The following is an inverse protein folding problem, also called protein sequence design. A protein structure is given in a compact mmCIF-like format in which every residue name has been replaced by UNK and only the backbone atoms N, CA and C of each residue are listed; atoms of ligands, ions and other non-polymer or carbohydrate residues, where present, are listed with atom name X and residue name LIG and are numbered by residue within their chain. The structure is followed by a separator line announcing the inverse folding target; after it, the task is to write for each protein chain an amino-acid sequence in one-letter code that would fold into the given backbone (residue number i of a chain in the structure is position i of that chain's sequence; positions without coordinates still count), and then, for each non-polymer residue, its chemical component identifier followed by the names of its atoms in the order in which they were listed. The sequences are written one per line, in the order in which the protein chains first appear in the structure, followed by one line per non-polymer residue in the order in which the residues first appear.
data_IF_435976028444
#
_entry.id   IF_435976028444
#
_cell.length_a   1.000
_cell.length_b   1.000
_cell.length_c   1.000
_cell.angle_alpha   90.00
_cell.angle_beta   90.00
_cell.angle_gamma   90.00
#
_symmetry.space_group_name_H-M   'P 1'
#
loop_
_entity.id
_entity.type
_entity.pdbx_description
1 polymer ?
#
# COMPACT_ATOMS: atom_id res chain seq x y z
N UNK A 1 -7.49 -20.35 2.69
CA UNK A 1 -8.39 -19.23 2.05
C UNK A 1 -7.48 -18.08 1.83
N UNK A 2 -7.11 -17.81 0.41
CA UNK A 2 -6.54 -16.73 0.31
C UNK A 2 -7.71 -15.15 0.50
N UNK A 3 -7.19 -14.21 1.36
CA UNK A 3 -7.91 -13.52 1.57
C UNK A 3 -7.28 -12.01 0.61
N UNK A 4 -7.93 -11.43 -0.43
CA UNK A 4 -7.47 -10.57 -0.94
C UNK A 4 -8.11 -8.71 -1.21
N UNK A 5 -7.92 -7.65 -0.14
CA UNK A 5 -8.06 -6.29 -0.06
C UNK A 5 -7.93 -5.83 -1.55
N UNK A 6 -9.07 -4.96 -1.87
CA UNK A 6 -8.72 -3.86 -2.94
C UNK A 6 -9.04 -2.51 -2.33
N UNK A 7 -8.34 -1.54 -2.39
CA UNK A 7 -8.80 -0.23 -1.74
C UNK A 7 -8.31 0.65 -2.16
N UNK A 8 -8.73 2.10 -2.49
CA UNK A 8 -8.12 3.02 -2.64
C UNK A 8 -7.26 3.50 -1.70
N UNK A 9 -6.15 5.04 -1.95
CA UNK A 9 -5.52 5.47 -0.73
C UNK A 9 -6.05 6.47 0.32
N UNK A 10 -7.04 6.70 -0.16
CA UNK A 10 -7.79 7.63 0.88
C UNK A 10 -8.73 6.77 2.18
N UNK A 11 -9.26 5.17 1.43
CA UNK A 11 -9.83 4.77 2.15
C UNK A 11 -9.15 3.69 3.00
N UNK A 12 -7.53 3.46 2.79
CA UNK A 12 -6.95 2.53 3.40
C UNK A 12 -6.79 3.97 4.55
N UNK A 13 -5.74 4.75 4.24
CA UNK A 13 -4.84 5.61 5.00
C UNK A 13 -5.78 6.29 5.43
N UNK A 14 -6.78 7.05 4.91
CA UNK A 14 -7.95 7.73 6.27
C UNK A 14 -8.49 6.85 7.28
N UNK A 15 -9.84 6.73 6.93
CA UNK A 15 -10.57 5.93 7.52
C UNK A 15 -10.37 4.75 7.83
N UNK A 16 -9.42 3.92 7.14
CA UNK A 16 -8.85 2.80 7.53
C UNK A 16 -7.86 2.74 7.85
N UNK A 17 -7.21 4.00 8.16
CA UNK A 17 -5.77 3.86 8.79
C UNK A 17 -5.42 2.93 10.14
N UNK A 18 -6.77 2.74 10.78
CA UNK A 18 -6.54 2.77 12.18
C UNK A 18 -6.52 0.70 11.74
N UNK A 19 -7.26 0.49 10.75
CA UNK A 19 -7.37 -1.20 11.01
C UNK A 19 -6.33 -1.42 9.90
N UNK A 20 -5.52 -0.52 9.46
CA UNK A 20 -4.18 -1.06 8.61
C UNK A 20 -3.57 -1.02 9.41
N UNK A 21 -3.07 -0.16 10.22
CA UNK A 21 -1.65 -0.16 11.09
C UNK A 21 -2.29 -2.08 12.39
N UNK A 22 -3.36 -1.89 12.58
CA UNK A 22 -3.77 -3.57 13.13
C UNK A 22 -3.27 -4.36 12.68
N UNK A 23 -3.70 -4.38 11.40
CA UNK A 23 -3.49 -5.82 10.32
C UNK A 23 -2.42 -5.92 10.51
N UNK A 24 -0.98 -4.60 9.96
CA UNK A 24 0.16 -5.31 10.03
C UNK A 24 1.11 -5.50 11.26
N UNK A 25 0.27 -4.75 11.99
CA UNK A 25 0.94 -5.37 13.42
C UNK A 25 0.97 -6.71 14.00
N UNK A 26 -0.55 -7.15 13.54
CA UNK A 26 -0.82 -8.39 14.09
C UNK A 26 -0.63 -9.42 12.85
N UNK A 27 0.51 -8.93 12.04
CA UNK A 27 0.54 -9.95 10.97
C UNK A 27 -0.43 -11.15 10.35
N UNK A 28 -1.48 -10.49 10.09
CA UNK A 28 -2.81 -11.05 9.41
C UNK A 28 -2.53 -11.74 8.48
N UNK A 29 -2.86 -13.17 8.02
CA UNK A 29 -3.19 -13.37 6.50
C UNK A 29 -3.37 -13.01 5.74
N UNK A 30 -3.26 -12.05 5.28
CA UNK A 30 -4.11 -11.06 4.33
C UNK A 30 -3.40 -10.55 3.19
N UNK A 31 -3.70 -10.17 1.92
CA UNK A 31 -3.34 -9.21 1.39
C UNK A 31 -3.86 -7.96 0.25
N UNK A 32 -2.99 -6.84 1.18
CA UNK A 32 -3.92 -5.32 0.23
C UNK A 32 -3.45 -4.67 -0.54
N UNK A 33 -4.13 -4.57 -1.78
CA UNK A 33 -4.32 -4.04 -3.01
C UNK A 33 -4.36 -2.67 -2.84
N UNK A 34 -3.63 -1.58 -3.17
CA UNK A 34 -4.27 0.05 -2.79
C UNK A 34 -3.89 0.31 -3.90
N UNK A 35 -4.74 1.11 -4.88
CA UNK A 35 -4.93 1.77 -5.65
C UNK A 35 -4.45 3.40 -5.29
N UNK A 36 -3.45 3.73 -5.39
CA UNK A 36 -2.95 4.81 -4.88
C UNK A 36 -2.97 6.13 -6.03
N UNK A 37 -3.73 7.02 -5.97
CA UNK A 37 -4.05 7.79 -7.18
C UNK A 37 -3.99 9.35 -6.50
N UNK A 38 -3.58 9.24 -5.20
CA UNK A 38 -3.25 10.56 -4.67
C UNK A 38 -4.61 11.44 -4.41
N UNK A 39 -5.44 10.86 -4.37
CA UNK A 39 -6.95 12.00 -4.60
C UNK A 39 -8.03 11.23 -4.39
N UNK A 40 -9.09 11.72 -3.96
CA UNK A 40 -10.41 11.15 -3.40
C UNK A 40 -11.30 11.31 -5.19
N UNK A 41 -10.91 10.11 -6.23
CA UNK A 41 -11.45 10.69 -7.47
C UNK A 41 -12.74 10.27 -7.47
N UNK A 42 -13.15 9.50 -6.78
CA UNK A 42 -14.53 9.20 -7.13
C UNK A 42 -15.79 10.52 -6.44
N UNK A 43 -15.31 11.00 -5.26
CA UNK A 43 -16.12 11.95 -4.78
C UNK A 43 -16.36 13.09 -4.72
N UNK A 44 -15.21 13.51 -6.27
CA UNK A 44 -15.13 14.79 -6.70
C UNK A 44 -13.80 15.05 -6.24
N UNK A 45 -12.64 15.09 -6.38
CA UNK A 45 -11.41 15.35 -5.94
C UNK A 45 -10.92 16.07 -4.76
N UNK A 46 -11.52 15.59 -3.68
CA UNK A 46 -10.86 15.97 -2.29
C UNK A 46 -9.36 15.25 -1.80
N UNK A 47 -8.81 15.97 -1.14
CA UNK A 47 -7.38 15.19 -0.94
C UNK A 47 -7.70 14.37 -0.25
N UNK A 48 -6.62 13.05 -0.04
CA UNK A 48 -6.31 12.26 0.85
C UNK A 48 -4.80 12.21 1.04
N UNK A 49 -4.81 11.29 2.11
CA UNK A 49 -3.81 11.39 3.13
C UNK A 49 -2.07 11.23 2.51
N UNK A 50 -2.53 10.67 1.22
CA UNK A 50 -1.28 10.66 0.21
C UNK A 50 -0.89 11.74 -0.59
N UNK A 51 -2.11 12.82 -0.55
CA UNK A 51 -1.89 13.98 -1.50
C UNK A 51 -0.83 14.37 -1.25
N UNK A 52 0.55 15.16 -2.58
CA UNK A 52 1.61 15.79 -1.81
C UNK A 52 1.17 17.03 -0.94
N UNK A 53 1.98 17.37 -0.08
CA UNK A 53 2.10 19.06 0.40
C UNK A 53 2.32 19.56 -0.91
N UNK A 54 1.59 20.87 -0.71
CA UNK A 54 1.29 21.89 -1.84
C UNK A 54 0.60 21.43 -3.30
N UNK A 55 0.14 20.07 -3.45
CA UNK A 55 -0.86 19.81 -4.25
C UNK A 55 -2.56 20.21 -4.39
N UNK A 56 -2.70 20.52 -5.14
CA UNK A 56 -4.23 21.14 -5.48
C UNK A 56 -5.37 19.99 -5.18
N UNK A 57 -6.61 19.81 -4.74
CA UNK A 57 -7.61 19.17 -4.77
C UNK A 57 -8.61 19.72 -4.31
N UNK A 58 -9.83 19.63 -4.43
CA UNK A 58 -11.47 20.36 -4.28
C UNK A 58 -11.47 20.98 -3.20
N UNK A 59 -10.81 20.09 -2.06
CA UNK A 59 -10.67 20.53 -0.50
C UNK A 59 -9.65 21.11 -0.22
N UNK A 60 -8.71 21.41 -0.90
CA UNK A 60 -7.60 22.25 -0.83
C UNK A 60 -7.11 23.10 -2.39
N UNK A 61 -7.70 23.96 -2.11
CA UNK A 61 -7.67 24.90 -3.51
C UNK A 61 -6.56 25.84 -3.83
N UNK A 62 -5.86 25.97 -2.76
CA UNK A 62 -4.56 26.64 -2.03
C UNK A 62 -3.17 25.88 -2.17
N UNK A 63 -3.40 24.73 -2.07
CA UNK A 63 -2.63 23.65 -2.37
C UNK A 63 -2.63 22.79 -0.58
N UNK A 64 -2.24 21.38 -0.57
CA UNK A 64 -2.25 20.66 0.40
C UNK A 64 -1.57 21.11 1.51
N UNK A 65 -1.77 21.60 2.48
CA UNK A 65 -0.62 21.63 3.64
C UNK A 65 -0.10 20.82 4.75
N UNK A 66 -0.89 19.51 4.48
CA UNK A 66 -0.47 17.75 5.00
C UNK A 66 0.65 17.43 4.73
N UNK A 67 1.38 16.35 5.14
CA UNK A 67 2.26 15.92 4.53
C UNK A 67 1.82 14.15 4.41
N UNK A 68 2.11 14.00 3.53
CA UNK A 68 1.53 12.95 3.11
C UNK A 68 2.15 11.38 3.14
N UNK A 69 1.22 10.25 3.20
CA UNK A 69 1.41 9.68 3.98
C UNK A 69 2.35 7.97 3.21
N UNK A 70 3.41 7.83 3.41
CA UNK A 70 4.38 7.29 2.39
C UNK A 70 3.40 5.59 3.31
N UNK A 71 2.59 4.75 2.49
CA UNK A 71 1.91 3.90 2.93
C UNK A 71 2.88 2.78 3.23
N UNK A 72 3.81 2.76 2.21
CA UNK A 72 4.71 1.37 2.38
C UNK A 72 5.42 1.44 3.84
N UNK A 73 6.12 3.03 3.55
CA UNK A 73 6.48 3.20 4.76
C UNK A 73 6.02 3.05 6.51
N UNK A 74 4.95 3.72 5.85
CA UNK A 74 3.99 3.32 7.74
C UNK A 74 3.49 1.83 7.76
N UNK A 75 3.74 0.99 6.18
CA UNK A 75 3.57 -0.84 6.84
C UNK A 75 4.59 -1.60 7.44
N UNK A 76 5.71 -0.77 6.94
CA UNK A 76 7.10 -1.12 8.01
C UNK A 76 7.06 -0.79 9.36
N UNK A 77 7.02 0.25 9.42
CA UNK A 77 6.67 1.12 10.65
C UNK A 77 5.72 -0.07 11.45
N UNK A 78 4.30 0.39 10.92
CA UNK A 78 3.28 -0.96 11.81
C UNK A 78 3.25 -2.87 12.13
N UNK A 79 4.92 -2.74 11.25
CA UNK A 79 4.97 -4.25 11.56
C UNK A 79 4.65 -5.32 10.29
N UNK A 80 4.33 -4.68 9.36
CA UNK A 80 3.92 -6.12 8.48
C UNK A 80 4.73 -6.70 7.84
N UNK A 81 4.39 -7.84 7.27
CA UNK A 81 5.58 -9.17 6.53
C UNK A 81 5.78 -8.24 5.18
N UNK A 82 5.13 -8.21 4.38
CA UNK A 82 5.64 -7.78 2.92
C UNK A 82 5.00 -6.57 2.68
N UNK A 83 5.61 -5.64 2.08
CA UNK A 83 5.20 -4.33 1.48
C UNK A 83 5.96 -3.92 -0.08
N UNK A 84 5.47 -3.75 -1.05
CA UNK A 84 5.97 -3.47 -1.92
C UNK A 84 5.35 -1.97 -3.16
N UNK A 85 6.06 -1.22 -4.19
CA UNK A 85 5.30 -0.59 -4.74
C UNK A 85 5.34 -0.68 -5.98
N UNK A 86 4.37 -0.86 -6.55
CA UNK A 86 4.25 -1.38 -8.37
C UNK A 86 3.44 0.86 -9.13
N UNK A 87 3.46 0.38 -10.54
CA UNK A 87 2.66 1.40 -11.10
C UNK A 87 1.80 1.16 -12.00
N UNK A 88 1.02 1.56 -12.73
CA UNK A 88 0.27 1.32 -13.86
C UNK A 88 1.04 1.66 -15.36
N UNK A 89 2.22 1.65 -15.06
CA UNK A 89 3.37 1.49 -16.45
C UNK A 89 3.66 0.65 -16.27
N UNK A 90 4.58 0.15 -15.30
CA UNK A 90 5.53 -0.77 -15.39
C UNK A 90 4.35 -2.33 -14.65
N UNK A 91 3.78 -2.39 -15.37
CA UNK A 91 2.47 -3.74 -15.58
C UNK A 91 3.21 -5.04 -14.98
N UNK A 92 3.90 -5.13 -15.74
CA UNK A 92 4.45 -6.51 -15.24
C UNK A 92 5.06 -6.74 -13.89
N UNK A 93 5.61 -5.77 -13.89
CA UNK A 93 6.19 -5.92 -12.38
C UNK A 93 5.45 -5.99 -11.43
N UNK A 94 4.20 -5.08 -11.46
CA UNK A 94 2.97 -5.05 -10.35
C UNK A 94 2.24 -6.05 -10.25
N UNK A 95 2.20 -6.94 -11.41
CA UNK A 95 1.61 -8.02 -11.41
C UNK A 95 2.10 -9.13 -10.53
N UNK A 96 3.67 -8.97 -10.78
CA UNK A 96 5.08 -9.53 -10.32
C UNK A 96 4.41 -9.56 -8.38
N UNK A 97 4.63 -8.02 -8.00
CA UNK A 97 4.75 -8.09 -6.87
C UNK A 97 3.27 -7.98 -5.99
N UNK A 98 1.94 -8.30 -6.78
CA UNK A 98 0.91 -8.88 -6.40
C UNK A 98 1.02 -10.38 -6.41
N UNK A 99 1.53 -11.21 -7.21
CA UNK A 99 1.44 -12.26 -6.96
C UNK A 99 2.50 -12.61 -5.91
N UNK A 100 3.40 -12.33 -5.65
CA UNK A 100 4.44 -12.24 -4.62
C UNK A 100 3.40 -12.21 -2.75
N UNK A 101 2.81 -11.30 -2.97
CA UNK A 101 2.33 -10.43 -2.12
C UNK A 101 1.36 -11.55 -1.39
N UNK A 102 0.62 -11.95 -2.37
CA UNK A 102 -0.71 -13.28 -2.28
C UNK A 102 0.04 -14.50 -1.53
N UNK A 103 0.91 -14.34 -2.62
CA UNK A 103 1.80 -16.41 -1.50
C UNK A 103 2.87 -15.56 -0.54
N UNK A 104 3.16 -14.48 -0.03
CA UNK A 104 3.55 -14.42 1.35
C UNK A 104 2.74 -15.25 2.44
N UNK A 105 3.69 -15.58 3.47
CA UNK A 105 2.13 -16.18 4.78
C UNK A 105 2.32 -14.36 5.47
N UNK A 106 1.24 -13.80 5.92
CA UNK A 106 1.13 -12.77 6.70
C UNK A 106 0.53 -11.46 6.05
N UNK A 107 0.72 -10.73 6.42
CA UNK A 107 0.10 -9.39 5.82
C UNK A 107 1.19 -8.52 5.42
N UNK A 108 0.50 -8.77 3.76
CA UNK A 108 1.26 -8.17 2.47
C UNK A 108 0.04 -7.05 2.22
N UNK A 109 1.18 -5.69 1.76
CA UNK A 109 0.60 -4.38 0.84
C UNK A 109 1.33 -4.17 -0.31
N UNK A 110 0.82 -4.03 -1.02
CA UNK A 110 1.15 -3.41 -2.42
C UNK A 110 0.39 -2.09 -3.09
N UNK A 111 1.51 -1.10 -2.81
CA UNK A 111 1.14 0.53 -2.98
C UNK A 111 1.17 0.28 -4.24
N UNK A 112 0.20 0.83 -5.18
CA UNK A 112 0.21 0.70 -6.73
C UNK A 112 -0.77 2.38 -6.76
N UNK A 113 1.11 2.81 -7.84
CA UNK A 113 0.99 4.26 -8.04
C UNK A 113 -0.15 4.04 -9.12
N UNK A 114 -1.28 4.98 -9.43
CA UNK A 114 -2.22 4.63 -10.08
C UNK A 114 -2.17 6.73 -10.73
N UNK A 115 -2.85 6.64 -11.63
CA UNK A 115 -3.52 7.87 -11.70
C UNK A 115 -5.11 8.29 -11.77
N UNK A 116 -4.87 10.21 -11.64
CA UNK A 116 -6.27 9.99 -11.62
C UNK A 116 -6.45 11.63 -12.79
N UNK A 117 -6.38 11.48 -14.05
CA UNK A 117 -6.63 12.59 -15.06
C UNK A 117 -7.35 13.20 -14.56
N UNK A 118 -8.80 13.09 -14.41
CA UNK A 118 -10.19 14.18 -13.96
C UNK A 118 -9.63 15.02 -12.98
N UNK A 119 -9.15 14.85 -11.97
CA UNK A 119 -9.29 15.20 -10.92
C UNK A 119 -7.93 15.93 -10.37
N UNK A 120 -7.31 14.78 -10.14
CA UNK A 120 -5.54 15.70 -9.43
C UNK A 120 -4.84 15.52 -10.78
N UNK A 121 -4.76 15.28 -12.33
CA UNK A 121 -3.99 15.70 -13.12
C UNK A 121 -4.36 16.61 -13.36
N UNK A 122 -5.79 17.23 -13.79
CA UNK A 122 -6.20 18.10 -14.50
C UNK A 122 -5.60 19.65 -13.21
N UNK A 123 -5.73 19.39 -11.78
CA UNK A 123 -6.06 20.07 -10.91
C UNK A 123 -4.47 20.52 -11.05
N UNK A 124 -3.26 19.72 -11.16
CA UNK A 124 -1.99 19.76 -10.59
C UNK A 124 -1.38 19.89 -12.02
N UNK A 125 -1.90 20.53 -13.19
CA UNK A 125 -1.06 20.47 -14.32
C UNK A 125 -0.19 19.47 -14.80
N UNK A 126 -0.72 17.89 -14.53
CA UNK A 126 -0.01 16.56 -14.97
C UNK A 126 -0.09 16.11 -16.18
N UNK A 127 -0.94 17.05 -17.03
CA UNK A 127 -1.41 16.44 -18.67
C UNK A 127 -2.56 15.65 -18.67
N UNK A 128 -2.54 15.14 -20.45
CA UNK A 128 -3.54 14.13 -20.47
C UNK A 128 -2.59 12.64 -19.69
N UNK A 129 -3.86 11.76 -19.85
CA UNK A 129 -3.54 10.09 -19.35
C UNK A 129 -2.41 9.74 -19.54
N UNK A 130 -1.75 10.06 -20.91
CA UNK A 130 -0.84 9.53 -21.58
C UNK A 130 1.00 10.43 -21.04
N UNK A 131 0.35 11.92 -20.71
CA UNK A 131 1.55 12.33 -20.28
C UNK A 131 2.19 11.60 -18.76
N UNK A 132 0.65 11.45 -17.69
CA UNK A 132 1.06 11.07 -16.42
C UNK A 132 1.38 9.42 -16.37
N UNK A 133 1.23 8.58 -17.05
CA UNK A 133 2.06 7.26 -17.85
C UNK A 133 3.32 7.41 -18.42
N UNK A 134 3.65 8.45 -18.74
CA UNK A 134 5.02 8.84 -19.36
C UNK A 134 5.54 9.19 -18.19
N UNK A 135 4.98 10.15 -17.28
CA UNK A 135 5.94 10.59 -16.12
C UNK A 135 6.51 9.11 -15.23
N UNK A 136 5.14 8.38 -15.16
CA UNK A 136 5.47 6.86 -13.99
C UNK A 136 6.78 6.20 -14.93
N UNK A 137 6.83 6.15 -16.28
CA UNK A 137 7.97 5.54 -17.13
C UNK A 137 9.14 6.20 -16.83
N UNK A 138 9.31 7.41 -16.43
CA UNK A 138 10.30 8.21 -16.79
C UNK A 138 10.97 8.26 -15.48
N UNK A 139 10.15 7.98 -14.23
CA UNK A 139 10.36 8.80 -13.12
C UNK A 139 10.65 7.95 -11.66
N UNK A 140 9.51 6.62 -12.14
CA UNK A 140 9.75 5.28 -11.10
C UNK A 140 10.57 4.54 -11.48
N UNK A 141 11.53 3.98 -10.36
CA UNK A 141 12.84 3.23 -11.46
C UNK A 141 12.59 2.10 -10.58
N UNK A 142 12.66 0.83 -10.91
CA UNK A 142 12.99 -0.51 -10.16
C UNK A 142 13.88 -0.80 -9.47
N UNK A 143 14.03 -0.66 -8.27
CA UNK A 143 15.12 -1.04 -7.89
C UNK A 143 15.15 -2.43 -6.80
N UNK A 144 16.21 -3.17 -6.87
CA UNK A 144 16.67 -4.27 -6.26
C UNK A 144 17.08 -4.64 -5.06
N UNK A 145 17.50 -2.97 -4.43
CA UNK A 145 17.76 -3.43 -2.75
C UNK A 145 17.00 -2.82 -2.43
N UNK A 146 16.30 -2.93 -1.61
CA UNK A 146 15.40 -2.59 0.11
C UNK A 146 15.87 -1.23 0.75
N UNK A 147 17.11 -1.76 0.75
CA UNK A 147 17.81 -0.10 1.77
C UNK A 147 18.25 1.03 0.64
N UNK A 148 18.01 1.27 -0.38
CA UNK A 148 17.27 2.34 -1.38
C UNK A 148 16.16 2.52 -1.54
N UNK A 149 15.40 2.13 -0.89
CA UNK A 149 14.12 2.10 -1.37
C UNK A 149 13.28 3.69 -1.20
N UNK A 150 13.05 4.61 -1.86
CA UNK A 150 12.63 5.83 -1.30
C UNK A 150 10.85 5.96 -2.34
N UNK A 151 10.95 7.09 -2.30
CA UNK A 151 9.58 7.90 -3.08
C UNK A 151 9.20 7.63 -4.02
N UNK A 152 10.45 7.74 -5.32
CA UNK A 152 10.21 6.83 -6.73
C UNK A 152 10.81 5.51 -6.51
N UNK A 153 10.77 4.77 -6.00
CA UNK A 153 11.29 3.50 -6.06
C UNK A 153 9.83 2.68 -6.42
N UNK A 154 10.07 1.99 -7.10
CA UNK A 154 9.33 0.58 -7.47
C UNK A 154 9.95 -0.76 -6.87
N UNK A 155 9.14 -2.23 -6.58
CA UNK A 155 9.59 -3.26 -6.44
C UNK A 155 9.33 -3.62 -4.89
N UNK A 156 10.16 -4.16 -4.50
CA UNK A 156 10.61 -4.80 -2.87
C UNK A 156 10.56 -4.02 -2.16
N UNK A 157 9.74 -3.78 -1.47
CA UNK A 157 10.33 -2.44 -0.37
C UNK A 157 10.83 -3.45 0.66
N UNK A 158 10.20 -4.04 1.21
CA UNK A 158 10.93 -5.04 2.32
C UNK A 158 9.65 -6.74 2.53
N UNK A 159 10.68 -7.33 3.14
CA UNK A 159 9.96 -9.02 3.36
C UNK A 159 10.31 -9.58 4.20
N UNK A 160 9.58 -9.83 5.02
CA UNK A 160 10.51 -10.53 6.15
C UNK A 160 9.20 -11.71 6.97
N UNK A 161 10.13 -12.85 7.52
CA UNK A 161 9.38 -14.10 7.99
C UNK A 161 8.79 -13.76 8.89
N UNK A 162 8.15 -13.24 9.43
CA UNK A 162 7.73 -12.86 10.47
C UNK A 162 6.20 -13.91 10.71
N UNK A 163 5.99 -14.64 12.21
CA UNK A 163 4.78 -15.53 12.59
C UNK A 163 3.71 -15.09 11.88
N UNK A 164 2.98 -15.87 11.19
CA UNK A 164 1.07 -15.38 10.84
C UNK A 164 0.49 -15.47 12.06
N UNK A 165 -0.59 -14.50 12.36
CA UNK A 165 -1.26 -14.29 13.84
C UNK A 165 -2.06 -16.11 13.97
N UNK A 166 -2.68 -16.03 12.98
CA UNK A 166 -3.60 -17.09 13.03
C UNK A 166 -2.64 -18.97 13.13
N UNK A 167 -1.96 -18.65 12.26
CA UNK A 167 -0.38 -20.15 12.69
C UNK A 167 -0.29 -19.97 14.23
N UNK A 168 0.27 -18.56 14.51
CA UNK A 168 0.67 -18.53 16.24
C UNK A 168 -0.25 -18.87 17.20
N UNK A 169 -1.51 -18.21 16.79
CA UNK A 169 -2.71 -18.47 17.56
C UNK A 169 -3.12 -20.25 17.82
N UNK A 170 -2.96 -20.98 16.92
CA UNK A 170 -3.51 -22.18 16.35
C UNK A 170 -2.82 -23.25 17.06
N UNK A 171 -1.07 -23.09 16.70
CA UNK A 171 -0.14 -23.57 17.41
C UNK A 171 -0.39 -23.75 19.21
N UNK A 172 -0.65 -22.13 19.74
CA UNK A 172 -0.87 -22.19 21.15
C UNK A 172 -1.84 -22.70 21.46
N UNK A 173 -3.05 -22.88 20.91
CA UNK A 173 -4.27 -23.98 20.92
C UNK A 173 -3.59 -24.95 21.14
N UNK A 174 -2.75 -25.99 20.59
CA UNK A 174 -2.43 -27.12 20.52
C UNK A 174 -1.66 -27.33 21.58
N UNK A 175 -0.53 -26.93 21.95
CA UNK A 175 -0.15 -26.77 22.91
C UNK A 175 -0.75 -26.91 24.79
N UNK A 176 -1.44 -26.41 24.37
CA UNK A 176 -2.35 -26.25 26.02
C UNK A 176 -3.33 -27.12 25.62
N UNK A 177 -3.73 -28.16 24.45
CA UNK A 177 -4.80 -28.97 24.56
C UNK A 177 -3.74 -30.40 24.79
N UNK A 178 -2.55 -30.36 24.51
CA UNK A 178 -1.51 -31.33 24.80
C UNK A 178 -1.21 -31.26 26.69
N UNK A 179 -1.18 -30.51 26.78
CA UNK A 179 -0.92 -30.34 28.81
C UNK A 179 -1.80 -30.68 29.63
N UNK A 180 -3.00 -30.23 28.98
CA UNK A 180 -4.15 -30.44 29.60
C UNK A 180 -4.65 -31.67 29.55
N UNK A 181 -3.91 -32.79 28.72
CA UNK A 181 -4.34 -34.14 28.80
C UNK A 181 -2.83 -35.13 29.60
N UNK A 182 -1.95 -34.22 30.30
CA UNK A 182 -1.19 -34.74 31.56
C UNK A 182 -1.91 -34.46 32.74
N UNK A 183 -2.35 -34.10 33.34
CA UNK A 183 -3.35 -33.71 34.51
C UNK A 183 -4.74 -34.26 34.60
#
# INVERSE_FOLDING_TARGET
LEVIVITGDGDLAAIGGNHFIHACRRNIGLTVVVFNNEIYGMTGGQYSPTTPTGDHAATAPYGNLERSFDIVSLAKAAGAGFAARGDCYHTELTVSLIARGIKHQGFSVIDCASICPTYYGRKNGKGSPVDMLSWQRDNLKPVKNAEQFDAYSIGIAFENDYPEYTQTYGNLLSSLAEDGNET
#
